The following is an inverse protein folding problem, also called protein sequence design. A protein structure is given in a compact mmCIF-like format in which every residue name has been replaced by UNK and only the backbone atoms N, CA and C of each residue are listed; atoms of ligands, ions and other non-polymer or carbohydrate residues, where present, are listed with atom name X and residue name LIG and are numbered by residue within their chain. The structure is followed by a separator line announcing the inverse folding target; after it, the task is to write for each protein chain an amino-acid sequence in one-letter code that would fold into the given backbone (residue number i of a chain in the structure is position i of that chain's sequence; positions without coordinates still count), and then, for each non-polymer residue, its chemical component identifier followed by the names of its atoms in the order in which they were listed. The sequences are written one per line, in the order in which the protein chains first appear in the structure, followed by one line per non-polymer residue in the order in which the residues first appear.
data_IF_200509819919
#
_entry.id   IF_200509819919
#
_cell.length_a   1.000
_cell.length_b   1.000
_cell.length_c   1.000
_cell.angle_alpha   90.00
_cell.angle_beta   90.00
_cell.angle_gamma   90.00
#
_symmetry.space_group_name_H-M   'P 1'
#
loop_
_entity.id
_entity.type
_entity.pdbx_description
1 polymer ?
#
# COMPACT_ATOMS: atom_id res chain seq x y z
N UNK A 1 19.83 3.60 12.54
CA UNK A 1 19.70 5.13 11.41
C UNK A 1 19.37 4.95 9.91
N UNK A 2 20.47 4.40 9.21
CA UNK A 2 19.72 4.38 8.06
C UNK A 2 17.83 4.17 7.42
N UNK A 3 17.51 2.78 8.04
CA UNK A 3 16.50 2.30 7.77
C UNK A 3 15.46 2.83 8.33
N UNK A 4 15.55 3.31 9.69
CA UNK A 4 14.78 3.68 11.09
C UNK A 4 14.58 5.70 11.03
N UNK A 5 15.63 6.40 10.38
CA UNK A 5 15.65 7.83 10.46
C UNK A 5 15.69 7.82 9.05
N UNK A 6 15.78 7.23 7.91
CA UNK A 6 16.71 8.01 6.58
C UNK A 6 17.68 8.94 6.40
N UNK A 7 18.63 8.40 7.29
CA UNK A 7 19.84 8.73 7.67
C UNK A 7 20.90 8.65 6.00
N UNK A 8 21.69 9.16 5.22
CA UNK A 8 22.71 8.56 4.33
C UNK A 8 23.40 8.44 5.18
N UNK A 9 24.78 7.28 4.41
CA UNK A 9 25.49 6.69 5.80
C UNK A 9 26.41 7.98 5.69
N UNK A 10 26.73 8.74 5.31
CA UNK A 10 27.80 9.74 5.46
C UNK A 10 27.39 10.65 7.06
N UNK A 11 25.84 11.10 6.91
CA UNK A 11 25.34 11.38 7.73
C UNK A 11 25.45 11.03 9.34
N UNK A 12 25.12 9.12 9.17
CA UNK A 12 25.30 8.00 9.83
C UNK A 12 26.60 8.19 10.86
N UNK A 13 27.74 8.62 10.15
CA UNK A 13 28.80 8.37 10.39
C UNK A 13 29.28 9.79 11.63
N UNK A 14 29.06 11.15 10.78
CA UNK A 14 29.18 12.43 11.73
C UNK A 14 28.30 12.42 12.78
N UNK A 15 26.96 11.30 12.96
CA UNK A 15 25.94 11.29 14.23
C UNK A 15 27.01 10.37 14.94
N UNK A 16 27.52 9.43 14.97
CA UNK A 16 28.02 8.21 15.73
C UNK A 16 29.20 9.30 16.17
N UNK A 17 29.90 9.78 15.02
CA UNK A 17 31.07 11.04 15.88
C UNK A 17 30.81 11.62 17.07
N UNK A 18 29.82 12.63 16.49
CA UNK A 18 28.82 13.39 17.96
C UNK A 18 28.89 12.75 18.97
N UNK A 19 28.01 11.28 18.95
CA UNK A 19 27.67 11.06 20.03
C UNK A 19 28.55 10.43 20.68
N UNK A 20 29.92 9.49 19.52
CA UNK A 20 31.55 9.35 20.49
C UNK A 20 31.89 10.30 21.53
N UNK A 21 31.97 11.64 20.81
CA UNK A 21 32.43 12.70 21.85
C UNK A 21 32.02 13.10 22.63
N UNK A 22 30.59 13.03 23.00
CA UNK A 22 29.34 13.48 24.52
C UNK A 22 29.69 12.13 25.13
N UNK A 23 29.93 10.80 24.32
CA UNK A 23 30.10 9.47 25.46
C UNK A 23 32.08 9.42 25.85
N UNK A 24 32.46 10.58 25.57
CA UNK A 24 33.94 10.92 25.84
C UNK A 24 34.83 9.31 25.59
N UNK A 25 34.17 9.50 23.99
CA UNK A 25 34.94 8.25 23.33
C UNK A 25 34.84 6.64 23.72
N UNK A 26 33.42 6.38 24.42
CA UNK A 26 32.79 5.14 24.62
C UNK A 26 32.85 4.57 23.28
N UNK A 27 32.47 4.37 22.45
CA UNK A 27 32.05 3.80 21.20
C UNK A 27 33.22 3.67 20.15
N UNK A 28 34.63 3.96 20.93
CA UNK A 28 36.18 3.54 20.15
C UNK A 28 35.85 3.97 18.53
N UNK A 29 36.65 3.67 17.46
CA UNK A 29 36.82 3.78 16.18
C UNK A 29 35.87 3.63 15.46
N UNK A 30 35.00 4.84 15.46
CA UNK A 30 33.84 4.80 13.91
C UNK A 30 33.76 4.22 12.99
N UNK A 31 32.99 3.38 12.73
CA UNK A 31 33.13 2.52 10.87
C UNK A 31 33.08 3.77 10.09
N UNK A 32 33.84 3.44 8.62
CA UNK A 32 33.50 4.56 7.74
C UNK A 32 31.80 4.02 6.85
N UNK A 33 31.51 5.30 5.99
CA UNK A 33 30.47 4.78 5.86
C UNK A 33 30.44 3.33 4.73
N UNK A 34 31.38 3.60 3.92
CA UNK A 34 31.03 2.01 3.42
C UNK A 34 31.32 1.18 4.60
N UNK A 35 31.75 0.45 5.36
CA UNK A 35 31.52 -0.77 6.19
C UNK A 35 30.27 -0.41 6.97
N UNK A 36 29.69 0.73 7.10
CA UNK A 36 28.26 0.98 7.77
C UNK A 36 27.15 0.33 6.25
N UNK A 37 27.49 0.74 4.89
CA UNK A 37 26.56 0.15 4.08
C UNK A 37 27.17 -1.48 3.88
N UNK A 38 28.29 -1.68 3.88
CA UNK A 38 28.60 -3.64 3.70
C UNK A 38 28.28 -4.15 4.50
N UNK A 39 27.44 -3.66 6.15
CA UNK A 39 26.61 -4.61 6.94
C UNK A 39 25.39 -4.71 6.96
N UNK A 40 24.97 -3.39 6.57
CA UNK A 40 23.40 -3.25 5.96
C UNK A 40 23.27 -4.27 4.84
N UNK A 41 24.01 -4.65 3.75
CA UNK A 41 23.63 -5.30 2.84
C UNK A 41 23.84 -6.70 3.47
N UNK A 42 24.75 -7.08 4.01
CA UNK A 42 25.19 -8.36 4.89
C UNK A 42 23.77 -8.65 5.62
N UNK A 43 23.23 -7.80 6.46
CA UNK A 43 22.61 -8.28 7.32
C UNK A 43 21.48 -8.42 6.42
N UNK A 44 20.92 -7.50 5.29
CA UNK A 44 19.62 -8.14 4.50
C UNK A 44 19.95 -9.00 3.66
N UNK A 45 20.96 -9.66 3.13
CA UNK A 45 20.84 -10.77 2.35
C UNK A 45 20.74 -11.95 3.44
N UNK A 46 21.42 -12.19 4.39
CA UNK A 46 21.56 -13.11 5.71
C UNK A 46 19.79 -13.93 5.86
N UNK A 47 19.64 -11.99 6.17
CA UNK A 47 17.65 -12.09 6.39
C UNK A 47 16.85 -12.76 5.36
N UNK A 48 16.88 -12.00 3.78
CA UNK A 48 16.49 -12.71 3.29
C UNK A 48 16.65 -14.02 2.59
N UNK A 49 17.85 -14.37 2.68
CA UNK A 49 18.06 -16.12 2.63
C UNK A 49 17.46 -17.15 3.45
N UNK A 50 16.86 -16.29 4.77
CA UNK A 50 16.58 -17.01 6.34
C UNK A 50 14.98 -16.93 5.55
N UNK A 51 14.37 -15.81 5.14
CA UNK A 51 13.07 -15.70 5.27
C UNK A 51 11.81 -16.87 4.65
N UNK A 52 12.06 -17.45 3.69
CA UNK A 52 11.16 -18.79 3.54
C UNK A 52 11.71 -19.39 4.29
N UNK A 53 12.61 -20.11 5.62
CA UNK A 53 12.18 -21.17 6.37
C UNK A 53 11.34 -20.89 7.57
N UNK A 54 10.99 -19.04 8.31
CA UNK A 54 10.04 -18.87 9.07
C UNK A 54 8.91 -19.39 8.27
N UNK A 55 8.30 -19.73 7.44
CA UNK A 55 6.95 -20.08 6.84
C UNK A 55 7.06 -22.00 6.49
N UNK A 56 8.09 -22.29 7.03
CA UNK A 56 8.24 -24.02 6.62
C UNK A 56 7.30 -24.46 7.85
N UNK A 57 6.08 -25.50 7.22
CA UNK A 57 5.30 -26.17 8.50
C UNK A 57 4.22 -25.10 8.80
N UNK A 58 4.20 -23.56 8.40
CA UNK A 58 2.77 -23.09 8.77
C UNK A 58 1.92 -22.12 7.32
N UNK A 59 0.89 -21.95 7.18
CA UNK A 59 -0.08 -21.45 6.55
C UNK A 59 0.28 -20.40 6.14
N UNK A 60 0.58 -19.87 5.03
CA UNK A 60 1.09 -18.71 5.01
C UNK A 60 -0.04 -18.14 3.35
N UNK A 61 0.23 -16.94 3.27
CA UNK A 61 -0.46 -15.96 1.97
C UNK A 61 0.36 -15.14 0.85
N UNK A 62 0.30 -15.12 -0.01
CA UNK A 62 1.40 -14.33 -0.85
C UNK A 62 0.98 -12.61 -1.39
N UNK A 63 1.78 -11.88 -0.94
CA UNK A 63 1.25 -10.97 -1.49
C UNK A 63 2.30 -10.26 -3.27
N UNK A 64 1.72 -10.22 -4.10
CA UNK A 64 2.70 -10.22 -4.98
C UNK A 64 2.20 -8.94 -5.97
N UNK A 65 3.28 -8.28 -6.29
CA UNK A 65 3.08 -6.19 -6.92
C UNK A 65 4.54 -6.59 -7.67
N UNK A 66 4.72 -5.78 -9.20
CA UNK A 66 5.77 -5.19 -10.09
C UNK A 66 5.81 -3.85 -9.77
N UNK A 67 7.08 -2.94 -9.20
CA UNK A 67 7.18 -1.95 -9.24
C UNK A 67 7.45 -1.16 -10.44
N UNK A 68 7.17 0.35 -10.39
CA UNK A 68 7.10 1.01 -11.48
C UNK A 68 8.82 1.43 -12.22
N UNK A 69 9.25 1.25 -13.37
CA UNK A 69 10.55 1.14 -13.38
C UNK A 69 11.32 2.02 -13.49
N UNK A 70 12.69 1.43 -12.92
CA UNK A 70 13.85 2.58 -12.69
C UNK A 70 14.55 1.93 -13.77
N UNK A 71 15.06 3.19 -15.04
CA UNK A 71 15.48 3.02 -16.20
C UNK A 71 14.91 1.90 -17.23
N UNK A 72 15.35 0.89 -17.42
CA UNK A 72 14.60 -0.17 -18.37
C UNK A 72 14.46 -1.77 -16.98
N UNK A 73 14.40 -1.72 -15.93
CA UNK A 73 14.17 -2.27 -15.27
C UNK A 73 12.77 -2.23 -14.10
N UNK A 74 12.28 -3.57 -13.71
CA UNK A 74 10.99 -3.70 -12.79
C UNK A 74 11.82 -4.41 -11.91
N UNK A 75 11.05 -4.60 -10.70
CA UNK A 75 11.33 -5.33 -9.57
C UNK A 75 10.27 -5.61 -9.29
N UNK A 76 10.15 -7.31 -9.43
CA UNK A 76 9.45 -7.93 -8.30
C UNK A 76 9.65 -8.44 -7.01
N UNK A 77 8.39 -8.33 -6.62
CA UNK A 77 8.57 -8.25 -4.75
C UNK A 77 7.53 -9.28 -4.87
N UNK A 78 7.07 -10.46 -4.11
CA UNK A 78 6.59 -11.42 -3.39
C UNK A 78 6.74 -11.44 -1.76
N UNK A 79 6.04 -10.93 -1.12
CA UNK A 79 5.75 -10.70 0.54
C UNK A 79 4.74 -12.38 0.93
N UNK A 80 5.67 -12.41 2.03
CA UNK A 80 4.77 -13.56 2.74
C UNK A 80 3.88 -12.71 3.67
N UNK A 81 2.37 -13.28 4.61
CA UNK A 81 1.95 -13.06 5.33
C UNK A 81 1.32 -13.76 5.80
N UNK A 82 0.73 -14.10 6.95
CA UNK A 82 -0.22 -15.16 7.44
C UNK A 82 -1.37 -15.17 7.06
N UNK A 83 -1.57 -16.63 6.42
CA UNK A 83 -2.97 -16.69 5.78
C UNK A 83 -4.23 -16.72 6.66
N UNK A 84 -4.32 -16.36 8.04
CA UNK A 84 -5.44 -16.19 8.58
C UNK A 84 -5.64 -14.47 9.12
N UNK A 85 -5.96 -13.50 8.36
CA UNK A 85 -6.03 -12.42 8.71
C UNK A 85 -6.14 -12.01 10.58
N UNK A 86 -5.43 -11.72 10.94
CA UNK A 86 -5.01 -11.57 12.90
C UNK A 86 -6.64 -10.25 13.05
N UNK A 87 -7.18 -10.34 12.85
CA UNK A 87 -8.00 -8.76 13.13
C UNK A 87 -7.59 -7.34 13.01
N UNK A 88 -6.09 -7.68 12.34
CA UNK A 88 -5.70 -5.90 12.20
C UNK A 88 -4.76 -5.95 11.18
N UNK A 89 -4.89 -4.55 10.88
CA UNK A 89 -3.90 -4.08 8.91
C UNK A 89 -2.53 -4.80 9.46
N UNK A 90 -2.19 -4.84 8.18
CA UNK A 90 -0.91 -5.61 8.12
C UNK A 90 -0.11 -4.74 8.60
N UNK A 91 0.98 -5.05 9.42
CA UNK A 91 1.80 -3.99 9.43
C UNK A 91 3.30 -4.30 8.81
N UNK A 92 4.48 -3.86 8.33
CA UNK A 92 5.99 -4.01 7.68
C UNK A 92 6.59 -4.99 9.04
N UNK A 93 6.23 -5.34 10.15
CA UNK A 93 6.71 -6.12 10.75
C UNK A 93 6.04 -7.70 10.82
N UNK A 94 4.32 -7.64 10.17
CA UNK A 94 3.86 -8.61 10.48
C UNK A 94 4.19 -9.60 9.22
N UNK A 95 5.17 -9.12 8.19
CA UNK A 95 5.24 -9.71 6.57
C UNK A 95 6.66 -9.86 6.40
N UNK A 96 7.08 -10.94 5.63
CA UNK A 96 8.31 -11.50 4.97
C UNK A 96 8.94 -11.15 3.46
N UNK A 97 10.04 -10.38 2.82
CA UNK A 97 10.40 -10.49 1.84
C UNK A 97 11.07 -12.28 1.56
N UNK A 98 9.70 -12.49 0.43
CA UNK A 98 10.13 -14.02 0.01
C UNK A 98 11.33 -14.31 -1.75
N UNK A 99 10.68 -12.87 -1.92
CA UNK A 99 11.39 -13.11 -3.12
C UNK A 99 11.71 -11.15 -3.85
N UNK A 100 12.90 -11.17 -4.22
CA UNK A 100 13.11 -10.19 -4.98
C UNK A 100 13.60 -10.06 -6.49
N UNK A 101 13.51 -9.87 -7.56
CA UNK A 101 13.83 -10.55 -8.80
C UNK A 101 13.78 -9.01 -9.60
N UNK A 102 14.46 -9.14 -10.23
CA UNK A 102 14.71 -7.88 -11.35
C UNK A 102 14.39 -8.54 -13.13
N UNK A 103 13.77 -7.66 -14.01
CA UNK A 103 13.65 -8.10 -15.20
C UNK A 103 13.20 -6.74 -15.95
N UNK A 104 13.68 -6.84 -17.28
CA UNK A 104 12.59 -5.44 -17.93
C UNK A 104 11.18 -5.59 -18.56
N UNK A 105 10.66 -6.44 -17.82
CA UNK A 105 9.46 -7.09 -17.88
C UNK A 105 8.97 -8.18 -17.09
N UNK A 106 7.75 -8.75 -17.21
CA UNK A 106 7.35 -10.03 -16.27
C UNK A 106 5.96 -10.33 -16.87
N UNK A 107 6.14 -11.14 -17.98
CA UNK A 107 5.25 -12.44 -17.92
C UNK A 107 4.31 -12.96 -17.60
N UNK A 108 3.26 -13.86 -17.37
CA UNK A 108 2.75 -14.33 -16.49
C UNK A 108 3.73 -15.77 -15.81
N UNK A 109 4.52 -16.37 -17.45
CA UNK A 109 5.16 -17.60 -17.20
C UNK A 109 6.37 -17.11 -16.17
N UNK A 110 6.92 -15.67 -15.96
CA UNK A 110 7.70 -15.51 -15.08
C UNK A 110 7.66 -15.38 -13.64
N UNK A 111 6.20 -14.98 -13.35
CA UNK A 111 5.64 -14.68 -12.33
C UNK A 111 5.21 -16.24 -11.60
N UNK A 112 4.61 -17.25 -12.49
CA UNK A 112 4.58 -18.36 -12.43
C UNK A 112 5.65 -19.26 -11.78
N UNK A 113 7.18 -18.90 -12.37
CA UNK A 113 8.87 -19.40 -12.27
C UNK A 113 8.95 -19.27 -10.73
N UNK A 114 8.31 -17.57 -10.41
CA UNK A 114 9.32 -17.46 -9.21
C UNK A 114 8.13 -17.60 -8.03
N UNK A 115 6.67 -17.96 -8.30
CA UNK A 115 5.82 -19.24 -7.44
C UNK A 115 6.21 -19.74 -7.00
N UNK A 116 6.72 -20.78 -8.24
CA UNK A 116 6.88 -22.71 -8.06
C UNK A 116 8.47 -22.40 -7.32
N UNK A 117 9.52 -21.48 -8.10
CA UNK A 117 10.41 -21.85 -6.40
C UNK A 117 10.78 -21.32 -5.49
N UNK A 118 9.41 -20.53 -5.04
CA UNK A 118 9.00 -20.18 -3.72
C UNK A 118 8.16 -21.57 -3.03
N UNK A 119 7.36 -22.22 -3.86
CA UNK A 119 7.12 -23.45 -3.10
C UNK A 119 7.82 -24.52 -3.09
N UNK A 120 8.94 -24.57 -3.69
CA UNK A 120 9.89 -25.41 -3.60
C UNK A 120 10.81 -25.21 -2.35
N UNK A 121 11.31 -23.78 -2.42
CA UNK A 121 11.61 -24.11 -1.07
C UNK A 121 11.37 -23.99 0.33
N UNK A 122 9.96 -23.73 0.24
CA UNK A 122 9.49 -23.65 1.88
C UNK A 122 8.57 -24.85 1.96
N UNK A 123 8.74 -25.90 0.45
CA UNK A 123 7.87 -27.02 0.81
C UNK A 123 6.56 -26.99 1.15
N UNK A 124 5.62 -26.32 0.67
CA UNK A 124 4.27 -26.37 0.62
C UNK A 124 3.92 -24.68 -0.41
N UNK A 125 2.37 -24.59 -0.66
CA UNK A 125 1.69 -24.06 -1.35
C UNK A 125 1.03 -23.05 -0.71
N UNK A 126 1.12 -21.26 -1.03
CA UNK A 126 0.49 -20.58 -0.19
C UNK A 126 -0.85 -20.51 -0.33
N UNK A 127 -1.65 -20.37 0.56
CA UNK A 127 -3.22 -20.73 0.23
C UNK A 127 -3.75 -19.93 -0.71
N UNK A 128 -3.37 -18.72 -0.29
CA UNK A 128 -3.98 -17.55 -1.10
C UNK A 128 -2.44 -16.58 -1.87
N UNK A 129 -3.18 -15.89 -2.99
CA UNK A 129 -2.14 -14.50 -3.57
C UNK A 129 -3.25 -13.70 -3.30
N UNK A 130 -2.29 -12.19 -3.30
CA UNK A 130 -3.22 -10.92 -3.05
C UNK A 130 -2.34 -10.23 -4.15
N UNK A 131 -2.57 -9.57 -5.32
CA UNK A 131 -2.58 -8.60 -6.01
C UNK A 131 -3.45 -7.96 -6.35
N UNK A 132 -2.52 -7.11 -7.52
CA UNK A 132 -3.64 -6.18 -8.59
C UNK A 132 -3.97 -6.34 -9.61
N UNK A 133 -4.89 -6.06 -10.40
CA UNK A 133 -5.56 -6.60 -11.30
C UNK A 133 -4.41 -6.56 -13.03
N UNK A 134 -2.98 -6.66 -12.77
CA UNK A 134 -2.45 -7.34 -13.97
C UNK A 134 -2.75 -8.20 -14.21
N UNK A 135 -2.57 -8.66 -15.80
CA UNK A 135 -2.72 -9.39 -16.84
C UNK A 135 -1.74 -10.44 -16.40
N UNK A 136 -0.28 -9.90 -16.07
CA UNK A 136 0.51 -11.30 -15.96
C UNK A 136 0.75 -11.47 -14.63
N UNK A 137 0.07 -10.42 -13.68
CA UNK A 137 -0.33 -11.17 -11.76
C UNK A 137 -0.78 -12.08 -12.13
N UNK A 138 -2.17 -11.71 -12.64
CA UNK A 138 -3.66 -12.77 -13.02
C UNK A 138 -2.88 -14.29 -13.25
N UNK A 139 -2.81 -14.12 -14.47
CA UNK A 139 -2.13 -15.36 -15.27
C UNK A 139 -0.98 -16.02 -14.31
N UNK A 140 -0.28 -15.23 -13.88
CA UNK A 140 0.68 -16.57 -13.38
C UNK A 140 0.37 -17.12 -12.04
N UNK A 141 -0.88 -16.39 -11.27
CA UNK A 141 -1.28 -17.08 -10.49
C UNK A 141 -1.90 -18.21 -10.83
N UNK A 142 -3.12 -18.69 -12.38
CA UNK A 142 -3.65 -19.40 -12.73
C UNK A 142 -2.89 -20.21 -12.48
N UNK A 143 -1.72 -20.07 -13.66
CA UNK A 143 -0.53 -21.16 -14.08
C UNK A 143 0.13 -21.91 -12.93
N UNK A 144 0.21 -21.08 -11.49
CA UNK A 144 0.82 -21.82 -10.84
C UNK A 144 0.10 -22.42 -9.95
N UNK A 145 -1.07 -22.39 -10.39
CA UNK A 145 -2.75 -23.07 -9.77
C UNK A 145 -2.84 -22.51 -8.15
N UNK A 146 -3.02 -21.23 -8.35
CA UNK A 146 -2.75 -20.98 -6.25
C UNK A 146 -4.18 -20.16 -6.81
N UNK A 147 -5.11 -20.13 -5.56
CA UNK A 147 -6.22 -18.96 -5.61
C UNK A 147 -5.62 -17.60 -5.51
N UNK A 148 -6.43 -16.47 -5.87
CA UNK A 148 -6.17 -15.42 -6.18
C UNK A 148 -7.25 -14.47 -5.62
N UNK A 149 -6.97 -13.74 -4.47
CA UNK A 149 -7.96 -12.27 -4.42
C UNK A 149 -7.05 -11.07 -5.16
N UNK A 150 -8.40 -10.15 -6.39
CA UNK A 150 -8.06 -9.11 -6.60
C UNK A 150 -7.75 -8.09 -5.65
N UNK A 151 -6.73 -7.46 -5.25
CA UNK A 151 -6.68 -6.25 -4.30
C UNK A 151 -7.54 -5.68 -4.23
N UNK A 152 -8.00 -5.51 -3.32
CA UNK A 152 -9.43 -4.64 -3.15
C UNK A 152 -9.47 -2.65 -3.49
N UNK A 153 -8.16 -2.13 -3.07
CA UNK A 153 -7.62 -1.09 -3.36
C UNK A 153 -8.10 -0.66 -4.81
N UNK A 154 -7.06 -1.57 -5.84
CA UNK A 154 -6.82 -1.58 -6.88
C UNK A 154 -8.25 -1.66 -7.41
N UNK A 155 -8.88 -2.81 -7.24
CA UNK A 155 -10.74 -2.83 -7.84
C UNK A 155 -11.27 -2.24 -7.66
N UNK A 156 -11.47 -1.24 -6.95
CA UNK A 156 -12.38 -0.37 -6.45
C UNK A 156 -12.46 0.84 -7.16
N UNK A 157 -10.84 1.22 -7.54
CA UNK A 157 -10.63 2.08 -8.58
C UNK A 157 -10.59 1.68 -9.50
N UNK A 158 -10.85 0.66 -10.31
CA UNK A 158 -10.67 0.22 -11.69
C UNK A 158 -12.63 0.56 -11.89
N UNK A 159 -13.62 0.48 -11.01
CA UNK A 159 -15.23 0.07 -10.83
C UNK A 159 -15.03 1.72 -11.26
N UNK A 160 -14.33 2.52 -10.05
CA UNK A 160 -14.87 3.98 -10.41
C UNK A 160 -14.20 4.95 -11.44
N UNK A 161 -12.96 3.92 -12.19
CA UNK A 161 -12.75 4.27 -13.52
C UNK A 161 -13.81 4.10 -14.65
N UNK A 162 -14.00 2.75 -14.63
CA UNK A 162 -15.23 2.48 -15.63
C UNK A 162 -16.69 3.08 -15.56
N UNK A 163 -16.73 3.53 -14.47
CA UNK A 163 -18.32 4.57 -14.23
C UNK A 163 -17.75 6.31 -14.54
N UNK A 164 -17.06 6.67 -14.09
CA UNK A 164 -17.43 8.27 -14.02
C UNK A 164 -15.92 9.27 -15.14
N UNK A 165 -14.62 7.77 -15.99
CA UNK A 165 -14.07 8.37 -16.49
C UNK A 165 -14.77 8.87 -17.76
N UNK A 166 -15.32 8.26 -18.68
CA UNK A 166 -16.26 8.50 -20.06
C UNK A 166 -17.15 10.13 -19.73
N UNK A 167 -17.73 9.89 -18.10
CA UNK A 167 -19.00 10.93 -18.01
C UNK A 167 -18.31 12.34 -18.36
N UNK A 168 -19.27 13.28 -18.99
CA UNK A 168 -18.85 14.71 -19.63
C UNK A 168 -19.03 15.56 -18.32
N UNK A 169 -19.85 15.46 -17.38
CA UNK A 169 -20.30 16.39 -16.18
C UNK A 169 -18.86 16.11 -15.37
N UNK A 170 -18.14 14.79 -15.07
CA UNK A 170 -17.06 14.80 -14.28
C UNK A 170 -15.80 14.89 -15.51
N UNK A 171 -15.45 14.82 -16.51
CA UNK A 171 -14.33 15.62 -17.03
C UNK A 171 -14.60 16.60 -17.06
N UNK A 172 -15.49 17.86 -17.58
CA UNK A 172 -15.67 19.38 -17.19
C UNK A 172 -15.54 19.59 -15.96
N UNK A 173 -16.17 19.33 -14.87
CA UNK A 173 -15.80 19.22 -13.18
C UNK A 173 -14.14 19.83 -13.19
N UNK A 174 -13.62 18.73 -13.05
CA UNK A 174 -12.03 18.20 -13.96
C UNK A 174 -11.25 19.19 -14.12
N UNK A 175 -11.33 19.73 -15.47
CA UNK A 175 -11.08 20.61 -16.38
C UNK A 175 -11.28 21.89 -15.44
N UNK A 176 -12.35 22.18 -15.38
CA UNK A 176 -12.52 23.68 -14.07
C UNK A 176 -11.95 23.68 -12.33
N UNK A 177 -11.60 22.61 -12.23
CA UNK A 177 -10.89 22.45 -11.02
C UNK A 177 -9.93 22.39 -11.13
N UNK A 178 -8.94 21.91 -12.12
CA UNK A 178 -7.36 22.13 -12.53
C UNK A 178 -7.38 23.69 -12.86
N UNK A 179 -8.07 24.65 -13.78
CA UNK A 179 -8.47 25.58 -14.37
C UNK A 179 -8.27 26.89 -13.21
N UNK A 180 -9.45 26.18 -12.06
CA UNK A 180 -9.41 27.15 -11.22
C UNK A 180 -8.06 27.16 -9.89
N UNK A 181 -8.00 25.92 -10.00
CA UNK A 181 -6.64 26.14 -8.98
C UNK A 181 -5.70 26.73 -9.56
N UNK A 182 -5.26 26.71 -10.71
CA UNK A 182 -4.24 27.57 -11.22
C UNK A 182 -4.60 28.82 -11.20
N UNK A 183 -5.73 29.68 -10.91
CA UNK A 183 -5.99 30.78 -10.84
C UNK A 183 -6.25 31.65 -10.18
N UNK A 184 -6.11 30.79 -8.82
CA UNK A 184 -6.43 30.93 -7.50
C UNK A 184 -5.19 31.20 -6.58
N UNK A 185 -3.87 30.49 -7.63
CA UNK A 185 -2.63 30.57 -6.15
C UNK A 185 -2.10 31.97 -5.88
N UNK A 186 -2.68 32.77 -6.50
CA UNK A 186 -2.04 33.82 -5.82
C UNK A 186 -2.82 34.94 -6.07
N UNK A 187 -4.15 34.81 -5.21
CA UNK A 187 -5.10 35.51 -4.96
C UNK A 187 -5.51 35.38 -3.60
N UNK A 188 -6.62 36.02 -3.16
CA UNK A 188 -7.10 36.11 -2.03
C UNK A 188 -8.24 34.69 -1.72
N UNK A 189 -8.62 33.77 -2.93
CA UNK A 189 -8.81 32.79 -2.22
C UNK A 189 -7.90 31.29 -2.27
N UNK A 190 -6.59 31.84 -2.21
CA UNK A 190 -5.79 31.22 -1.98
C UNK A 190 -5.97 29.69 -0.72
N UNK A 191 -6.41 30.13 0.22
CA UNK A 191 -7.02 29.46 1.60
C UNK A 191 -7.88 28.33 1.03
N UNK A 192 -8.52 28.64 0.09
CA UNK A 192 -9.78 27.78 -0.65
C UNK A 192 -9.28 26.95 -1.84
N UNK A 193 -8.00 26.88 -1.88
CA UNK A 193 -7.70 26.34 -3.13
C UNK A 193 -7.80 24.73 -3.36
N UNK A 194 -8.78 24.42 -4.16
CA UNK A 194 -9.18 23.02 -5.18
C UNK A 194 -7.67 22.05 -4.68
N UNK A 195 -7.92 21.15 -4.40
CA UNK A 195 -6.27 20.31 -4.18
C UNK A 195 -6.31 20.02 -5.13
N UNK A 196 -4.75 19.57 -5.37
CA UNK A 196 -3.98 19.16 -6.75
C UNK A 196 -4.63 17.77 -6.79
N UNK A 197 -4.99 17.47 -8.26
CA UNK A 197 -5.45 17.02 -9.19
C UNK A 197 -4.46 15.82 -9.16
N UNK A 198 -4.05 14.47 -8.94
CA UNK A 198 -2.79 13.54 -9.46
C UNK A 198 -3.62 12.89 -10.59
N UNK A 199 -2.40 12.89 -11.61
CA UNK A 199 -2.38 12.13 -12.98
C UNK A 199 -3.10 10.68 -12.79
N UNK A 200 -2.20 9.99 -12.07
CA UNK A 200 -1.89 8.46 -11.82
C UNK A 200 -2.78 7.93 -10.78
N UNK A 201 -3.94 7.15 -10.73
CA UNK A 201 -4.72 6.43 -9.86
C UNK A 201 -5.85 7.90 -9.19
N UNK A 202 -6.05 8.29 -10.41
CA UNK A 202 -6.98 9.52 -9.80
C UNK A 202 -8.47 9.17 -9.30
N UNK A 203 -8.97 8.28 -9.38
CA UNK A 203 -9.78 7.27 -8.75
C UNK A 203 -9.41 6.96 -7.41
N UNK A 204 -7.93 6.58 -7.05
CA UNK A 204 -7.81 5.85 -5.59
C UNK A 204 -7.79 7.34 -4.75
N UNK A 205 -7.33 8.31 -5.31
CA UNK A 205 -6.77 9.55 -4.30
C UNK A 205 -8.24 10.81 -4.72
N UNK A 206 -8.92 10.32 -5.18
CA UNK A 206 -10.43 11.05 -4.93
C UNK A 206 -10.86 11.36 -3.97
N UNK A 207 -11.56 11.45 -3.09
CA UNK A 207 -11.45 11.23 -1.87
C UNK A 207 -11.44 12.69 -1.48
N UNK A 208 -9.89 12.95 -1.49
CA UNK A 208 -9.55 14.50 -1.12
C UNK A 208 -9.94 15.89 -1.77
N UNK A 209 -10.25 15.30 -2.96
CA UNK A 209 -10.98 16.82 -4.25
C UNK A 209 -12.22 16.30 -3.91
N UNK A 210 -12.86 15.33 -3.70
CA UNK A 210 -14.35 15.12 -3.41
C UNK A 210 -14.96 15.76 -1.94
N UNK A 211 -14.36 15.43 -1.11
CA UNK A 211 -14.48 15.80 0.46
C UNK A 211 -14.18 17.27 0.28
N UNK A 212 -13.47 18.12 -0.63
CA UNK A 212 -13.42 19.63 -0.72
C UNK A 212 -14.37 20.30 -1.31
N UNK A 213 -14.71 19.59 -2.40
CA UNK A 213 -15.75 19.67 -3.15
C UNK A 213 -17.16 19.92 -2.62
N UNK A 214 -17.25 18.67 -1.82
CA UNK A 214 -18.81 18.97 -0.60
C UNK A 214 -18.48 19.85 0.35
N UNK A 215 -17.22 19.88 1.02
CA UNK A 215 -17.00 20.74 2.24
C UNK A 215 -17.66 22.29 1.70
N UNK A 216 -17.23 22.57 0.04
CA UNK A 216 -17.27 23.84 -0.23
C UNK A 216 -19.16 24.02 -0.34
N UNK A 217 -19.84 22.85 -0.75
CA UNK A 217 -21.10 23.22 -1.09
C UNK A 217 -21.48 22.82 0.55
N UNK A 218 -21.37 22.31 1.28
CA UNK A 218 -21.53 22.80 2.76
C UNK A 218 -21.79 24.31 3.37
N UNK A 219 -20.63 25.00 2.97
CA UNK A 219 -20.26 26.27 3.44
C UNK A 219 -20.77 27.25 2.44
N UNK A 220 -21.55 27.08 1.34
CA UNK A 220 -21.44 27.78 0.14
C UNK A 220 -22.24 29.23 0.64
N UNK A 221 -23.59 28.77 1.40
CA UNK A 221 -24.66 29.88 1.65
C UNK A 221 -23.52 31.21 2.59
N UNK A 222 -22.56 30.66 3.40
CA UNK A 222 -21.92 31.34 4.38
C UNK A 222 -20.81 32.09 3.68
N UNK A 223 -20.85 31.66 2.66
CA UNK A 223 -19.17 32.46 1.99
C UNK A 223 -19.54 34.38 1.10
N UNK A 224 -18.95 34.87 1.23
CA UNK A 224 -18.45 36.44 0.85
C UNK A 224 -19.14 36.05 -0.41
N UNK A 225 -19.65 37.11 -1.20
CA UNK A 225 -20.37 37.51 -2.68
C UNK A 225 -18.80 37.62 -3.11
N UNK A 226 -17.75 37.47 -3.17
CA UNK A 226 -16.80 37.44 -3.81
C UNK A 226 -16.16 36.00 -4.16
N UNK A 227 -16.51 35.24 -3.30
CA UNK A 227 -16.13 33.77 -3.11
C UNK A 227 -17.62 33.00 -3.66
N UNK A 228 -18.59 33.29 -3.38
CA UNK A 228 -19.89 32.62 -4.13
C UNK A 228 -19.42 32.70 -5.63
N UNK A 229 -19.33 34.08 -5.90
CA UNK A 229 -18.97 34.32 -7.35
C UNK A 229 -17.64 33.56 -8.26
N UNK A 230 -16.32 33.19 -7.17
CA UNK A 230 -15.60 32.51 -7.30
C UNK A 230 -15.71 30.66 -7.21
N UNK A 231 -16.78 30.54 -6.56
CA UNK A 231 -17.07 28.60 -6.14
C UNK A 231 -18.83 28.31 -6.78
N UNK A 232 -19.52 29.25 -7.81
CA UNK A 232 -20.52 29.02 -7.87
C UNK A 232 -20.25 27.75 -9.04
N UNK A 233 -19.20 27.46 -9.90
CA UNK A 233 -18.82 25.76 -10.66
C UNK A 233 -19.09 24.67 -9.69
N UNK A 234 -18.55 24.42 -8.57
CA UNK A 234 -18.81 23.75 -7.68
C UNK A 234 -20.59 23.20 -7.39
N UNK A 235 -21.18 24.32 -7.40
CA UNK A 235 -22.78 24.20 -6.97
C UNK A 235 -23.57 23.94 -8.33
N UNK A 236 -22.77 24.20 -9.82
CA UNK A 236 -23.58 23.75 -10.99
C UNK A 236 -22.91 22.17 -11.26
N UNK A 237 -22.05 21.45 -10.36
CA UNK A 237 -21.88 20.03 -10.14
C UNK A 237 -22.38 19.52 -9.20
N UNK A 238 -23.62 20.29 -8.30
CA UNK A 238 -23.75 19.53 -7.02
C UNK A 238 -24.62 17.98 -7.07
N UNK A 239 -25.10 17.92 -7.67
CA UNK A 239 -25.94 16.37 -7.98
C UNK A 239 -24.41 15.31 -8.36
N UNK A 240 -22.93 15.96 -9.20
CA UNK A 240 -21.83 14.69 -9.23
C UNK A 240 -21.43 14.53 -8.32
N UNK A 241 -20.89 16.26 -7.10
CA UNK A 241 -20.49 16.21 -6.15
C UNK A 241 -20.83 15.34 -4.87
N UNK A 242 -22.44 15.19 -4.88
CA UNK A 242 -23.26 14.78 -4.06
C UNK A 242 -23.04 12.97 -4.37
N UNK A 243 -23.28 13.11 -5.17
CA UNK A 243 -22.70 11.34 -5.89
C UNK A 243 -21.67 10.75 -5.22
N UNK A 244 -21.01 11.27 -5.83
CA UNK A 244 -19.11 10.63 -5.48
C UNK A 244 -19.16 10.84 -4.10
N UNK A 245 -19.67 12.01 -3.56
CA UNK A 245 -19.56 12.19 -1.56
C UNK A 245 -19.74 10.46 -1.08
N UNK A 246 -20.96 10.46 -1.63
CA UNK A 246 -21.65 9.31 -1.30
C UNK A 246 -21.04 7.85 -1.33
N UNK A 247 -20.52 7.52 -2.44
CA UNK A 247 -19.80 6.97 -3.49
C UNK A 247 -18.73 6.30 -2.32
N UNK A 248 -17.83 7.72 -2.44
CA UNK A 248 -16.41 7.68 -1.58
C UNK A 248 -16.55 7.34 0.30
N UNK A 249 -17.59 8.11 0.97
CA UNK A 249 -17.76 7.91 1.87
C UNK A 249 -18.19 6.33 2.33
N UNK A 250 -19.04 5.67 1.27
CA UNK A 250 -19.50 3.94 1.39
C UNK A 250 -18.09 3.34 0.98
N UNK A 251 -17.39 3.56 0.21
CA UNK A 251 -15.78 2.79 0.13
C UNK A 251 -14.97 2.80 0.88
N UNK A 252 -14.96 4.26 1.79
CA UNK A 252 -14.12 4.35 2.73
C UNK A 252 -14.60 2.87 3.76
N UNK A 253 -15.38 2.92 4.07
CA UNK A 253 -16.34 2.24 5.24
C UNK A 253 -15.90 0.88 4.59
N UNK A 254 -16.14 0.69 3.52
CA UNK A 254 -15.87 -0.71 3.04
C UNK A 254 -14.20 -1.32 3.15
N UNK A 255 -13.39 -0.02 2.76
CA UNK A 255 -12.11 -0.19 3.27
C UNK A 255 -11.66 -0.65 4.32
N UNK A 256 -11.99 0.72 5.53
CA UNK A 256 -11.64 0.42 6.65
C UNK A 256 -12.26 -1.05 7.00
N UNK A 257 -13.15 -1.68 7.14
CA UNK A 257 -13.77 -3.39 7.56
C UNK A 257 -12.97 -4.16 6.91
N UNK A 258 -12.60 -4.40 5.52
CA UNK A 258 -11.59 -5.68 4.95
C UNK A 258 -10.56 -5.52 5.48
N UNK A 259 -10.01 -3.91 5.70
CA UNK A 259 -8.15 -3.38 6.01
C UNK A 259 -8.04 -3.69 7.59
N UNK A 260 -9.21 -3.60 7.86
CA UNK A 260 -8.77 -3.91 9.90
C UNK A 260 -9.36 -5.55 10.19
N UNK A 261 -10.36 -5.64 9.68
CA UNK A 261 -10.83 -7.26 10.04
C UNK A 261 -10.47 -8.12 9.44
N UNK A 262 -10.09 -7.92 7.88
CA UNK A 262 -10.18 -9.19 6.82
C UNK A 262 -11.50 -9.57 6.14
N UNK A 263 -11.15 -10.20 5.01
CA UNK A 263 -12.43 -10.77 4.44
C UNK A 263 -12.77 -12.10 4.85
N UNK A 264 -14.35 -12.10 5.45
CA UNK A 264 -14.82 -12.98 6.23
C UNK A 264 -16.50 -12.82 5.24
N UNK A 265 -16.87 -14.61 5.97
CA UNK A 265 -18.46 -14.23 5.30
C UNK A 265 -18.87 -13.24 6.68
N UNK A 266 -18.83 -12.82 7.48
CA UNK A 266 -19.26 -11.58 8.18
C UNK A 266 -18.39 -10.13 7.93
N UNK A 267 -17.43 -9.91 7.78
CA UNK A 267 -17.01 -8.64 7.11
C UNK A 267 -17.77 -8.49 5.49
N UNK A 268 -17.75 -9.64 5.17
CA UNK A 268 -18.28 -9.14 3.32
C UNK A 268 -20.03 -9.31 3.96
N UNK A 269 -20.89 -9.97 4.74
CA UNK A 269 -22.31 -9.35 4.82
C UNK A 269 -22.28 -7.72 5.10
N UNK A 270 -21.59 -7.30 6.19
CA UNK A 270 -21.69 -6.45 6.78
C UNK A 270 -21.25 -5.13 5.64
N UNK A 271 -20.25 -5.53 4.69
CA UNK A 271 -20.02 -4.29 3.56
C UNK A 271 -21.27 -4.74 2.80
N UNK A 272 -21.57 -5.36 1.86
CA UNK A 272 -22.62 -5.50 1.42
C UNK A 272 -24.26 -4.88 1.67
N UNK A 273 -24.22 -5.06 2.99
CA UNK A 273 -25.59 -4.67 3.27
C UNK A 273 -25.26 -3.46 3.58
N UNK A 274 -24.33 -2.43 4.04
CA UNK A 274 -24.20 -1.23 4.49
C UNK A 274 -24.21 -0.59 2.92
N UNK A 275 -23.81 -0.77 1.96
CA UNK A 275 -23.47 -0.80 0.01
C UNK A 275 -24.77 -1.01 0.05
N UNK A 276 -25.79 -1.81 0.22
CA UNK A 276 -27.09 -1.55 0.19
C UNK A 276 -27.75 -0.76 0.44
N UNK A 277 -27.93 -0.23 1.93
CA UNK A 277 -28.47 0.81 2.46
C UNK A 277 -27.93 2.30 2.02
N UNK A 278 -27.07 2.60 1.19
CA UNK A 278 -26.10 3.69 1.10
C UNK A 278 -26.35 4.27 -0.04
N UNK A 279 -26.32 2.98 -1.10
CA UNK A 279 -25.64 3.18 -2.73
C UNK A 279 -27.36 2.49 -3.20
N UNK A 280 -27.96 1.78 -2.89
CA UNK A 280 -28.61 1.14 -3.49
C UNK A 280 -30.31 1.53 -3.37
N UNK A 281 -30.41 1.40 -1.77
CA UNK A 281 -32.19 1.38 -1.34
C UNK A 281 -32.61 2.42 -1.55
N UNK A 282 -32.31 3.35 -1.85
CA UNK A 282 -33.07 5.10 -1.71
C UNK A 282 -33.60 5.29 -2.89
N UNK A 283 -34.63 5.61 -3.29
CA UNK A 283 -35.54 5.87 -4.17
C UNK A 283 -34.88 7.06 -5.29
N UNK A 284 -34.28 8.18 -4.78
CA UNK A 284 -33.91 9.29 -4.77
C UNK A 284 -32.57 9.14 -5.11
N UNK A 285 -31.91 8.00 -5.12
CA UNK A 285 -30.03 8.29 -5.29
C UNK A 285 -30.01 8.08 -6.73
N UNK A 286 -28.96 8.67 -6.93
CA UNK A 286 -28.34 8.84 -8.28
C UNK A 286 -27.70 7.21 -8.73
N UNK A 287 -28.06 7.58 -10.38
CA UNK A 287 -27.89 5.73 -11.02
C UNK A 287 -26.36 5.66 -10.70
N UNK A 288 -25.49 6.59 -11.14
CA UNK A 288 -23.54 6.19 -10.91
C UNK A 288 -23.45 5.55 -9.12
N UNK A 289 -24.27 5.60 -8.41
CA UNK A 289 -23.95 5.36 -7.13
C UNK A 289 -24.88 4.00 -6.93
N UNK A 290 -26.06 3.60 -7.88
CA UNK A 290 -25.87 2.23 -7.63
C UNK A 290 -25.79 1.32 -8.82
N UNK A 291 -24.97 1.70 -9.85
CA UNK A 291 -24.03 1.13 -10.46
C UNK A 291 -22.74 0.70 -9.82
N UNK A 292 -22.00 1.75 -8.89
CA UNK A 292 -20.84 1.46 -8.16
C UNK A 292 -21.28 0.36 -7.08
N UNK A 293 -22.54 0.73 -6.70
CA UNK A 293 -22.93 -0.03 -5.15
C UNK A 293 -23.28 -1.95 -6.01
N UNK A 294 -23.35 -1.70 -7.17
CA UNK A 294 -23.47 -3.02 -7.59
C UNK A 294 -22.12 -3.85 -7.96
N UNK A 295 -21.18 -3.01 -8.42
CA UNK A 295 -20.64 -3.99 -8.95
C UNK A 295 -19.19 -3.63 -7.90
N UNK A 296 -19.71 -3.13 -6.56
CA UNK A 296 -18.36 -4.03 -5.70
C UNK A 296 -19.03 -4.61 -4.44
N UNK A 297 -20.45 -5.03 -4.31
CA UNK A 297 -21.05 -6.00 -4.32
C UNK A 297 -20.80 -7.44 -4.97
N UNK A 298 -20.57 -7.57 -6.41
CA UNK A 298 -20.55 -8.26 -7.18
C UNK A 298 -19.04 -8.48 -7.03
N UNK A 299 -18.30 -8.15 -7.24
CA UNK A 299 -16.62 -8.15 -6.16
C UNK A 299 -16.45 -8.79 -5.27
N UNK A 300 -17.31 -8.36 -4.12
CA UNK A 300 -17.34 -8.77 -2.56
C UNK A 300 -17.92 -10.36 -2.40
N UNK A 301 -18.85 -10.22 -3.54
CA UNK A 301 -19.59 -11.80 -3.64
C UNK A 301 -18.20 -12.98 -4.31
N UNK A 302 -17.71 -12.40 -5.36
CA UNK A 302 -16.61 -13.25 -5.88
C UNK A 302 -15.52 -13.69 -5.01
N UNK A 303 -15.08 -12.91 -4.35
CA UNK A 303 -13.66 -12.48 -3.19
C UNK A 303 -14.07 -13.49 -1.92
N UNK A 304 -15.57 -13.26 -1.62
CA UNK A 304 -16.13 -14.26 -0.80
C UNK A 304 -16.26 -15.67 -1.03
N UNK A 305 -15.83 -16.23 -2.47
CA UNK A 305 -16.16 -17.58 -2.89
C UNK A 305 -14.82 -18.07 -2.47
N UNK A 306 -14.01 -17.37 -2.69
CA UNK A 306 -12.38 -18.30 -1.83
C UNK A 306 -12.17 -19.02 -0.69
N UNK A 307 -13.41 -18.40 -0.11
CA UNK A 307 -13.18 -18.75 1.43
C UNK A 307 -14.03 -20.01 1.35
N UNK A 308 -12.95 -20.91 1.93
CA UNK A 308 -13.32 -22.53 2.09
C UNK A 308 -14.17 -23.00 3.24
N UNK A 309 -14.39 -21.97 4.52
CA UNK A 309 -14.78 -22.31 5.42
C UNK A 309 -15.26 -21.26 6.28
N UNK A 310 -16.39 -21.54 7.23
CA UNK A 310 -17.05 -19.59 7.86
C UNK A 310 -16.15 -19.27 8.91
N UNK A 311 -15.14 -19.68 9.20
CA UNK A 311 -13.78 -19.53 10.18
C UNK A 311 -12.77 -19.08 9.14
N UNK A 312 -13.06 -18.87 8.06
CA UNK A 312 -11.61 -18.46 7.25
C UNK A 312 -11.89 -16.94 6.84
N UNK A 313 -10.53 -16.25 7.21
CA UNK A 313 -10.66 -14.58 7.15
C UNK A 313 -9.55 -14.76 7.01
N UNK A 314 -9.43 -13.93 5.44
CA UNK A 314 -8.16 -14.18 3.94
C UNK A 314 -7.86 -12.17 4.48
N UNK A 315 -6.57 -11.93 3.64
CA UNK A 315 -6.21 -10.64 3.37
C UNK A 315 -6.79 -10.27 2.04
N UNK A 316 -7.08 -9.29 1.67
CA UNK A 316 -7.44 -8.60 0.12
C UNK A 316 -6.96 -7.62 0.49
N UNK A 317 -5.76 -6.53 0.66
CA UNK A 317 -5.65 -5.68 -0.01
C UNK A 317 -3.53 -5.81 0.17
N UNK A 318 -3.13 -5.47 -1.09
CA UNK A 318 -1.78 -5.18 -1.04
C UNK A 318 -1.11 -3.97 -0.54
N UNK A 319 -1.94 -2.96 0.28
CA UNK A 319 -1.36 -1.81 0.68
C UNK A 319 -0.12 -1.54 1.42
N UNK A 320 0.10 -3.28 2.16
CA UNK A 320 1.49 -2.86 2.85
C UNK A 320 2.87 -3.60 1.71
N UNK A 321 3.00 -3.74 0.47
CA UNK A 321 3.68 -4.37 -1.09
C UNK A 321 4.02 -2.66 -1.06
N UNK A 322 2.84 -2.04 -1.54
CA UNK A 322 3.09 -0.37 -1.90
C UNK A 322 3.96 0.23 -0.45
N UNK A 323 3.44 0.44 0.44
CA UNK A 323 4.33 0.72 1.45
C UNK A 323 5.87 0.01 1.81
N UNK A 324 6.06 -1.36 1.37
CA UNK A 324 7.24 -1.46 1.16
C UNK A 324 7.83 -0.94 -0.05
N UNK A 325 7.65 -0.23 -1.34
CA UNK A 325 7.86 0.26 -2.41
C UNK A 325 8.19 1.72 -2.34
N UNK A 326 7.11 2.03 -1.19
CA UNK A 326 7.39 3.73 -0.85
C UNK A 326 8.84 3.62 0.05
N UNK A 327 9.37 2.91 1.10
CA UNK A 327 10.45 2.99 1.49
C UNK A 327 11.42 2.74 0.56
N UNK A 328 11.51 1.81 -0.39
CA UNK A 328 12.82 1.35 -1.81
C UNK A 328 12.32 2.94 -2.20
N UNK A 329 11.64 3.51 -3.08
CA UNK A 329 11.84 4.95 -3.52
C UNK A 329 12.32 5.66 -2.79
N UNK A 330 12.02 5.73 -1.07
CA UNK A 330 12.96 7.19 -0.44
C UNK A 330 14.49 6.70 -0.28
N UNK A 331 14.44 5.20 0.06
CA UNK A 331 16.30 4.94 -0.16
C UNK A 331 16.86 4.97 -1.56
N UNK A 332 16.42 4.64 -2.62
CA UNK A 332 16.89 4.71 -3.45
C UNK A 332 17.54 5.91 -3.60
N UNK A 333 19.06 6.06 -5.04
CA UNK A 333 19.30 7.01 -5.30
C UNK A 333 18.69 7.85 -6.25
N UNK A 334 18.54 9.35 -6.28
CA UNK A 334 17.88 10.33 -6.87
C UNK A 334 17.90 10.04 -8.40
N UNK A 335 19.61 9.66 -8.72
CA UNK A 335 19.52 9.88 -10.06
C UNK A 335 18.93 8.02 -11.09
N UNK A 336 18.16 8.69 -11.65
CA UNK A 336 16.82 7.56 -12.77
C UNK A 336 18.48 6.77 -14.19
N UNK A 337 19.10 7.18 -14.05
CA UNK A 337 19.87 6.46 -14.94
C UNK A 337 20.38 4.75 -13.91
N UNK A 338 20.50 5.07 -12.52
CA UNK A 338 21.16 3.70 -11.74
C UNK A 338 19.61 2.87 -11.56
N UNK A 339 19.78 1.72 -12.51
CA UNK A 339 18.89 0.74 -11.90
C UNK A 339 18.74 0.37 -10.69
N UNK A 340 18.07 -1.02 -10.74
CA UNK A 340 18.55 -1.31 -9.01
C UNK A 340 19.64 -1.99 -8.94
N UNK A 341 19.89 -1.13 -7.37
CA UNK A 341 21.45 -1.27 -6.84
C UNK A 341 20.65 -2.26 -5.73
N UNK A 342 22.24 -2.30 -4.96
CA UNK A 342 22.18 -3.54 -4.02
C UNK A 342 21.41 -3.33 -2.92
N UNK A 343 21.00 -1.96 -2.65
CA UNK A 343 20.14 -0.94 -1.96
C UNK A 343 18.84 -2.05 -1.53
N UNK A 344 18.29 -2.74 -2.22
CA UNK A 344 17.26 -3.55 -2.28
C UNK A 344 17.26 -4.46 -1.37
N UNK A 345 18.20 -4.82 -0.77
CA UNK A 345 18.52 -5.96 0.21
C UNK A 345 18.36 -5.11 1.72
N UNK A 346 18.20 -3.90 1.76
CA UNK A 346 17.42 -3.42 3.00
C UNK A 346 16.01 -3.65 3.33
N UNK A 347 14.97 -3.85 2.53
CA UNK A 347 13.75 -4.29 2.01
C UNK A 347 13.37 -5.22 3.53
N UNK A 348 14.65 -6.38 3.38
CA UNK A 348 13.95 -7.63 4.46
C UNK A 348 13.83 -7.21 5.12
N UNK A 349 14.96 -5.92 5.87
CA UNK A 349 15.14 -5.33 7.38
C UNK A 349 14.34 -4.53 7.31
N UNK A 350 13.65 -3.91 7.08
CA UNK A 350 12.62 -3.11 7.59
C UNK A 350 11.70 -2.87 8.71
N UNK A 351 10.83 -4.38 8.29
CA UNK A 351 9.66 -4.63 9.02
C UNK A 351 10.47 -5.04 10.61
N UNK A 352 12.24 -5.59 10.26
CA UNK A 352 12.74 -6.13 11.45
C UNK A 352 12.75 -4.97 12.73
N UNK A 353 13.69 -3.91 11.98
CA UNK A 353 13.83 -2.40 12.62
C UNK A 353 12.86 -1.66 12.99
N UNK A 354 11.89 -1.53 12.38
CA UNK A 354 10.69 -0.60 12.85
C UNK A 354 9.81 -1.25 13.55
N UNK A 355 9.38 -2.82 13.60
CA UNK A 355 9.04 -2.95 14.70
C UNK A 355 8.96 -3.17 16.28
N UNK A 356 9.06 -2.18 17.01
CA UNK A 356 9.43 -2.28 18.65
C UNK A 356 9.21 -3.31 18.97
N UNK A 357 8.05 -4.05 19.16
CA UNK A 357 7.43 -4.91 20.30
C UNK A 357 8.38 -6.72 19.92
N UNK A 358 8.81 -7.03 18.57
CA UNK A 358 9.67 -7.93 18.27
C UNK A 358 10.79 -7.99 19.44
N UNK A 359 11.71 -7.33 19.48
CA UNK A 359 12.87 -6.52 20.23
C UNK A 359 12.78 -7.11 21.53
N UNK A 360 11.45 -7.25 22.30
CA UNK A 360 11.23 -7.77 23.46
C UNK A 360 11.43 -9.52 24.00
N UNK A 361 11.20 -10.32 22.58
CA UNK A 361 11.28 -11.38 23.00
C UNK A 361 12.86 -12.07 22.10
N UNK A 362 13.33 -11.55 22.68
CA UNK A 362 14.91 -12.74 23.23
C UNK A 362 14.72 -13.60 24.23
N UNK A 363 14.98 -14.62 24.01
CA UNK A 363 14.93 -15.46 25.37
C UNK A 363 16.26 -14.80 26.06
N UNK A 364 15.91 -14.63 27.51
CA UNK A 364 16.94 -14.48 28.39
C UNK A 364 18.40 -16.01 28.40
N UNK A 365 18.79 -15.85 27.75
CA UNK A 365 19.74 -16.94 27.62
C UNK A 365 20.78 -16.59 26.32
N UNK A 366 22.15 -16.79 26.61
CA UNK A 366 23.26 -17.01 25.65
C UNK A 366 23.53 -15.27 25.19
N UNK A 367 24.49 -14.85 26.04
CA UNK A 367 25.41 -13.45 25.41
C UNK A 367 26.94 -14.50 25.07
N UNK A 368 27.21 -14.74 24.46
CA UNK A 368 28.60 -15.14 23.95
C UNK A 368 29.56 -14.59 24.70
N UNK A 369 30.14 -13.45 25.53
CA UNK A 369 30.63 -12.57 26.32
C UNK A 369 31.13 -12.41 27.62
N UNK A 370 29.87 -13.38 27.92
CA UNK A 370 30.24 -13.72 29.62
C UNK A 370 31.90 -14.86 29.63
N UNK A 371 32.76 -14.00 29.35
CA UNK A 371 33.63 -14.91 30.12
C UNK A 371 33.75 -14.60 31.94
N UNK A 372 34.09 -15.90 32.19
CA UNK A 372 33.77 -15.99 33.48
C UNK A 372 35.17 -15.23 33.79
N UNK A 373 34.97 -13.89 34.83
CA UNK A 373 35.69 -13.76 35.93
C UNK A 373 35.78 -13.81 37.06
N UNK A 374 36.15 -14.94 37.60
CA UNK A 374 35.89 -15.42 38.70
C UNK A 374 37.66 -15.09 39.13
N UNK A 375 37.96 -13.73 40.49
CA UNK A 375 39.07 -14.26 40.97
C UNK A 375 38.83 -12.81 41.93
#
# INVERSE_FOLDING_TARGET
MYIRMGCGFRSIVNGLELFNDFLGGALGVIPSHQTIENWLLKAGIVEYLDSCNKFRGKEYSIIIDESITVGSQKLLVILAAPAQHEGKTLKHGDVEVLAMAVSSSWKAGDVEREIIKLKDKIGKTPKYIVSDNGHNLRKGAELADVPRHRDISHTIGLILEDEYKERTDFKEFMDIMNKKRLSYQLTANAYLLPPKLRTISRFMNMSKWVEWAWAILQVYDDLGESQKAAYTFVLDYKELVTELYHVMETVDVVFTKVKKEGLSHTSAKYCKDYIWINLLRKDEIAEGCKRVGRAIRRYINEECALLKSKDECHNITSDIIESTFGVYKSIQPKNKHCGITPIVLALPLYGKVTDSKKRRKRPKGDCPWRADAAA
#
